data_IF_398631919018
#
_entry.id   IF_398631919018
#
_cell.length_a   1.000
_cell.length_b   1.000
_cell.length_c   1.000
_cell.angle_alpha   90.00
_cell.angle_beta   90.00
_cell.angle_gamma   90.00
#
_symmetry.space_group_name_H-M   'P 1'
#
loop_
_entity.id
_entity.type
_entity.pdbx_description
1 polymer ?
#
# COMPACT_ATOMS: atom_id res chain seq x y z
N UNK A 1 -18.07 10.77 -1.51
CA UNK A 1 -17.74 9.27 -2.09
C UNK A 1 -15.99 10.16 -2.94
N UNK A 2 -16.43 11.07 -3.70
CA UNK A 2 -15.63 11.54 -4.65
C UNK A 2 -14.40 12.01 -3.84
N UNK A 3 -14.26 12.89 -2.39
CA UNK A 3 -13.24 12.90 -2.24
C UNK A 3 -12.40 11.54 -1.75
N UNK A 4 -12.69 10.61 -1.87
CA UNK A 4 -11.65 9.58 -1.18
C UNK A 4 -11.25 9.03 -2.52
N UNK A 5 -11.97 8.35 -3.51
CA UNK A 5 -11.57 7.66 -5.02
C UNK A 5 -12.32 8.62 -6.20
N UNK A 6 -11.29 8.58 -7.16
CA UNK A 6 -11.76 9.32 -7.93
C UNK A 6 -12.79 8.58 -9.04
N UNK A 7 -13.85 9.04 -9.40
CA UNK A 7 -14.75 8.16 -9.78
C UNK A 7 -14.36 8.34 -11.45
N UNK A 8 -13.36 8.75 -11.99
CA UNK A 8 -12.71 8.30 -13.42
C UNK A 8 -11.48 7.24 -13.15
N UNK A 9 -11.65 7.00 -14.20
CA UNK A 9 -10.30 5.71 -14.60
C UNK A 9 -9.00 6.68 -14.70
N UNK A 10 -8.03 6.83 -14.69
CA UNK A 10 -6.59 7.61 -15.20
C UNK A 10 -5.16 6.68 -14.70
N UNK A 11 -4.67 6.68 -15.80
CA UNK A 11 -3.38 6.42 -16.07
C UNK A 11 -2.88 5.66 -14.85
N UNK A 12 -1.74 4.99 -14.22
CA UNK A 12 -1.54 4.79 -13.38
C UNK A 12 -0.26 5.72 -12.56
N UNK A 13 0.62 5.99 -13.56
CA UNK A 13 1.73 6.70 -13.46
C UNK A 13 1.79 8.07 -14.53
N UNK A 14 0.62 9.08 -14.00
CA UNK A 14 0.70 9.93 -14.39
C UNK A 14 0.92 11.21 -14.07
N UNK A 15 0.58 11.18 -12.56
CA UNK A 15 1.45 12.63 -11.81
C UNK A 15 2.35 11.85 -10.60
N UNK A 16 3.15 10.62 -11.14
CA UNK A 16 4.03 9.34 -10.33
C UNK A 16 4.58 8.83 -10.99
N UNK A 17 6.17 9.58 -10.95
CA UNK A 17 7.31 8.45 -10.76
C UNK A 17 7.64 7.38 -9.94
N UNK A 18 7.96 6.03 -10.92
CA UNK A 18 8.20 5.00 -9.53
C UNK A 18 9.79 5.43 -9.73
N UNK A 19 9.97 4.90 -8.18
CA UNK A 19 11.21 5.64 -7.38
C UNK A 19 11.87 3.63 -7.05
N UNK A 20 11.15 2.90 -6.37
CA UNK A 20 11.66 1.94 -5.75
C UNK A 20 10.32 0.86 -5.06
N UNK A 21 10.98 -0.44 -5.34
CA UNK A 21 9.62 -1.29 -4.94
C UNK A 21 9.77 -1.56 -3.54
N UNK A 22 8.62 -1.44 -2.49
CA UNK A 22 8.85 -1.22 -1.26
C UNK A 22 8.35 -2.80 -0.70
N UNK A 23 7.16 -3.78 -1.44
CA UNK A 23 6.82 -4.65 -0.59
C UNK A 23 5.86 -5.14 -1.78
N UNK A 24 5.25 -6.26 -2.09
CA UNK A 24 4.67 -7.70 -2.90
C UNK A 24 4.03 -8.89 -2.11
N UNK A 25 2.68 -8.46 -1.80
CA UNK A 25 2.31 -9.58 -1.54
C UNK A 25 0.62 -10.01 -2.12
N UNK A 26 0.00 -10.82 -1.42
CA UNK A 26 -1.34 -11.16 -1.50
C UNK A 26 -2.64 -10.23 -1.61
N UNK A 27 -1.81 -9.00 -1.41
CA UNK A 27 -2.61 -7.51 -1.89
C UNK A 27 -2.20 -6.75 -2.54
N UNK A 28 -0.75 -7.10 -3.44
CA UNK A 28 -0.77 -6.32 -4.33
C UNK A 28 0.62 -5.77 -4.54
N UNK A 29 1.28 -4.87 -4.32
CA UNK A 29 2.81 -4.62 -4.84
C UNK A 29 2.77 -3.34 -3.90
N UNK A 30 3.37 -2.68 -3.34
CA UNK A 30 3.24 -1.59 -2.81
C UNK A 30 4.95 -0.73 -3.28
N UNK A 31 4.80 0.68 -4.10
CA UNK A 31 6.03 1.19 -4.72
C UNK A 31 6.02 2.32 -4.01
N UNK A 32 7.39 2.91 -3.67
CA UNK A 32 7.95 4.16 -3.54
C UNK A 32 7.54 4.77 -4.68
N UNK A 33 6.81 6.07 -4.56
CA UNK A 33 7.05 7.06 -5.80
C UNK A 33 6.85 8.33 -5.30
N UNK A 34 7.51 8.86 -6.29
CA UNK A 34 7.72 10.77 -6.38
C UNK A 34 6.47 11.76 -6.95
N UNK A 35 5.95 12.34 -6.91
CA UNK A 35 4.66 12.87 -7.31
C UNK A 35 5.37 14.34 -8.09
N UNK A 36 4.82 13.93 -9.38
CA UNK A 36 5.86 15.14 -10.13
C UNK A 36 4.86 16.22 -9.72
N UNK A 37 3.97 16.78 -9.51
CA UNK A 37 3.63 18.22 -9.18
C UNK A 37 4.46 18.93 -7.72
N UNK A 38 4.02 18.21 -6.64
CA UNK A 38 4.40 18.83 -5.68
C UNK A 38 5.71 18.47 -5.22
N UNK A 39 6.96 17.16 -5.81
CA UNK A 39 7.73 16.87 -5.80
C UNK A 39 8.04 15.91 -4.26
N UNK A 40 6.98 15.27 -3.44
CA UNK A 40 6.88 14.59 -2.65
C UNK A 40 7.04 13.03 -2.73
N UNK A 41 7.44 12.34 -1.78
CA UNK A 41 7.45 10.81 -2.04
C UNK A 41 6.26 10.60 -1.30
N UNK A 42 5.77 9.23 -2.01
CA UNK A 42 4.66 8.43 -1.89
C UNK A 42 4.70 7.44 -1.61
N UNK A 43 3.81 6.37 -0.85
CA UNK A 43 3.80 5.19 -0.74
C UNK A 43 2.61 4.61 -1.96
N UNK A 44 2.59 3.79 -2.70
CA UNK A 44 1.60 3.51 -3.87
C UNK A 44 1.19 2.08 -3.78
N UNK A 45 0.28 1.41 -3.15
CA UNK A 45 -0.54 0.46 -3.22
C UNK A 45 -0.67 0.27 -4.61
N UNK A 46 -0.79 -0.98 -5.24
CA UNK A 46 -0.99 -1.51 -6.22
C UNK A 46 -2.12 -3.08 -6.71
N UNK A 47 -3.45 -3.00 -6.61
CA UNK A 47 -4.24 -3.91 -6.47
C UNK A 47 -4.49 -4.52 -7.84
N UNK A 48 -4.78 -5.62 -8.48
CA UNK A 48 -5.17 -6.05 -9.32
C UNK A 48 -6.70 -6.51 -9.05
N UNK A 49 -7.72 -6.04 -9.34
CA UNK A 49 -9.07 -6.08 -9.05
C UNK A 49 -9.11 -7.58 -9.54
N UNK A 50 -9.20 -7.68 -11.24
CA UNK A 50 -9.38 -9.18 -11.98
C UNK A 50 -8.86 -10.04 -10.51
N UNK A 51 -7.15 -10.16 -9.98
CA UNK A 51 -7.30 -11.17 -9.70
C UNK A 51 -7.77 -11.38 -8.39
N UNK A 52 -8.35 -9.95 -7.42
CA UNK A 52 -8.91 -10.16 -6.42
C UNK A 52 -10.36 -10.32 -6.66
N UNK A 53 -10.93 -10.24 -7.52
CA UNK A 53 -12.66 -10.62 -7.36
C UNK A 53 -12.31 -11.83 -8.11
N UNK A 54 -11.76 -12.90 -8.88
CA UNK A 54 -11.87 -13.97 -9.14
C UNK A 54 -10.63 -15.11 -8.27
N UNK A 55 -10.65 -14.54 -7.31
CA UNK A 55 -9.75 -15.59 -5.98
C UNK A 55 -10.57 -16.74 -5.47
N UNK A 56 -11.81 -16.46 -5.80
CA UNK A 56 -12.68 -17.94 -5.73
C UNK A 56 -14.20 -17.41 -6.29
N UNK A 57 -14.89 -18.72 -6.30
CA UNK A 57 -15.83 -19.15 -7.75
C UNK A 57 -17.17 -18.15 -6.99
N UNK A 58 -17.66 -17.02 -7.07
CA UNK A 58 -18.98 -16.57 -6.76
C UNK A 58 -18.90 -15.92 -5.81
N UNK A 59 -17.39 -15.31 -5.76
CA UNK A 59 -16.55 -14.04 -4.14
C UNK A 59 -17.17 -12.80 -4.54
N UNK A 60 -17.57 -12.22 -5.44
CA UNK A 60 -17.78 -10.78 -6.63
C UNK A 60 -18.18 -9.93 -5.14
N UNK A 61 -19.41 -10.27 -4.73
CA UNK A 61 -19.62 -9.58 -3.35
C UNK A 61 -18.89 -9.16 -2.36
N UNK A 62 -18.35 -10.27 -1.75
CA UNK A 62 -17.23 -9.99 -0.50
C UNK A 62 -16.23 -9.08 -0.93
N UNK A 63 -15.36 -9.57 -2.24
CA UNK A 63 -14.16 -9.15 -2.59
C UNK A 63 -14.73 -7.26 -2.50
N UNK A 64 -15.91 -6.79 -3.50
CA UNK A 64 -16.62 -5.64 -3.76
C UNK A 64 -17.14 -4.83 -2.15
N UNK A 65 -17.11 -5.54 -1.17
CA UNK A 65 -17.20 -5.14 0.21
C UNK A 65 -16.56 -4.79 0.64
N UNK A 66 -14.93 -5.71 0.54
CA UNK A 66 -13.86 -5.62 0.80
C UNK A 66 -13.06 -4.26 0.83
N UNK A 67 -13.17 -4.05 -0.41
CA UNK A 67 -12.70 -2.71 -1.30
C UNK A 67 -13.54 -1.86 -0.59
N UNK A 68 -14.62 -1.84 -0.23
CA UNK A 68 -15.36 -0.68 0.09
C UNK A 68 -15.31 0.16 0.96
N UNK A 69 -14.84 -1.49 2.01
CA UNK A 69 -14.23 -1.28 3.27
C UNK A 69 -12.93 -0.97 3.26
N UNK A 70 -11.73 -0.82 2.80
CA UNK A 70 -10.70 -0.22 2.68
C UNK A 70 -10.74 1.45 2.40
N UNK A 71 -11.67 1.84 1.11
CA UNK A 71 -11.86 3.03 1.46
C UNK A 71 -12.60 3.70 2.26
N UNK A 72 -13.58 3.10 3.13
CA UNK A 72 -13.82 3.70 4.24
C UNK A 72 -13.12 4.02 5.04
N UNK A 73 -12.11 2.93 5.47
CA UNK A 73 -10.65 3.52 6.26
C UNK A 73 -10.07 4.99 5.99
N UNK A 74 -10.16 5.57 4.58
CA UNK A 74 -9.41 6.41 4.51
C UNK A 74 -9.80 7.96 5.06
N UNK A 75 -11.09 7.78 5.36
CA UNK A 75 -11.18 8.92 6.31
C UNK A 75 -10.79 8.81 8.13
N UNK A 76 -9.61 7.96 8.52
CA UNK A 76 -9.40 7.98 9.36
C UNK A 76 -8.36 9.34 9.26
N UNK A 77 -7.89 10.19 10.29
CA UNK A 77 -6.58 11.03 10.41
C UNK A 77 -6.38 10.48 11.55
N UNK A 78 -4.91 10.50 12.20
CA UNK A 78 -4.73 10.29 12.88
C UNK A 78 -3.03 10.19 13.00
N UNK A 79 -2.44 10.83 13.98
CA UNK A 79 -0.78 11.13 14.23
C UNK A 79 -0.27 9.21 13.81
N UNK A 80 -0.75 8.21 14.39
CA UNK A 80 -0.38 6.95 14.23
C UNK A 80 -0.78 5.93 13.19
N UNK A 81 -1.80 6.66 12.33
CA UNK A 81 -2.14 6.10 11.20
C UNK A 81 -1.47 7.25 10.18
N UNK A 82 -1.61 5.86 9.45
CA UNK A 82 -0.49 6.74 7.59
C UNK A 82 -1.59 7.26 7.01
N UNK A 83 -1.48 8.60 6.83
CA UNK A 83 -2.39 9.68 6.10
C UNK A 83 -2.65 9.13 4.60
N UNK A 84 -3.88 8.74 4.72
CA UNK A 84 -4.41 9.05 3.43
C UNK A 84 -3.87 10.28 1.85
N UNK A 85 -3.60 10.22 0.65
CA UNK A 85 -3.85 11.23 0.34
C UNK A 85 -4.60 10.87 -1.28
N UNK A 86 -4.60 9.87 -2.08
CA UNK A 86 -5.38 9.67 -3.02
C UNK A 86 -5.86 8.52 -3.45
N UNK A 87 -6.95 7.98 -4.35
CA UNK A 87 -7.23 7.02 -4.38
C UNK A 87 -7.64 6.84 -5.86
N UNK A 88 -7.39 5.71 -6.83
CA UNK A 88 -7.76 5.84 -7.94
C UNK A 88 -7.76 4.17 -9.04
N UNK A 89 -9.09 4.06 -9.83
CA UNK A 89 -9.42 2.60 -10.51
C UNK A 89 -7.88 3.15 -11.86
N UNK A 90 -7.53 1.92 -12.44
CA UNK A 90 -6.41 2.12 -13.70
C UNK A 90 -7.35 1.57 -15.04
N UNK A 91 -6.95 1.72 -16.16
CA UNK A 91 -7.18 1.36 -17.40
C UNK A 91 -6.63 -0.54 -17.18
N UNK A 92 -5.70 -0.53 -16.24
CA UNK A 92 -5.34 -2.00 -16.35
C UNK A 92 -5.93 -2.88 -15.17
N UNK A 93 -6.86 -2.60 -15.09
CA UNK A 93 -8.28 -2.83 -14.05
C UNK A 93 -7.45 -2.99 -12.44
N UNK A 94 -6.56 -2.61 -12.39
CA UNK A 94 -6.15 -1.70 -10.84
C UNK A 94 -6.51 -0.67 -10.08
N UNK A 95 -6.74 -0.88 -8.82
CA UNK A 95 -7.07 -0.10 -7.78
C UNK A 95 -5.49 0.05 -7.18
N UNK A 96 -5.62 1.71 -7.37
CA UNK A 96 -4.42 2.37 -6.84
C UNK A 96 -4.78 3.20 -5.27
N UNK A 97 -3.68 3.04 -4.51
CA UNK A 97 -4.30 3.93 -3.09
C UNK A 97 -2.18 4.56 -2.91
N UNK A 98 -2.78 5.50 -3.00
CA UNK A 98 -1.54 6.62 -2.65
C UNK A 98 -1.47 6.84 -1.03
N UNK A 99 -0.83 7.11 -0.03
CA UNK A 99 -0.73 7.31 1.34
C UNK A 99 0.59 8.02 1.54
N UNK A 100 0.34 8.97 2.46
CA UNK A 100 1.59 9.26 2.84
C UNK A 100 3.03 8.12 2.56
N UNK A 101 4.09 8.20 2.88
CA UNK A 101 5.20 7.17 2.61
C UNK A 101 5.54 7.42 4.49
N UNK A 102 5.37 5.92 5.10
CA UNK A 102 5.69 5.85 6.31
C UNK A 102 7.12 5.76 6.28
N UNK A 103 8.35 6.54 7.71
CA UNK A 103 9.55 6.50 7.26
C UNK A 103 9.84 4.55 7.93
N UNK A 104 10.92 3.72 7.58
CA UNK A 104 11.34 2.66 7.27
C UNK A 104 11.17 2.46 9.33
N UNK A 105 10.30 1.34 8.85
CA UNK A 105 10.55 0.51 10.34
C UNK A 105 12.26 0.33 10.11
N UNK A 106 12.78 0.66 11.36
CA UNK A 106 14.19 0.18 11.41
C UNK A 106 14.75 -1.24 11.64
N UNK A 107 13.88 -1.79 10.91
CA UNK A 107 14.23 -3.35 10.97
C UNK A 107 14.59 -3.69 9.93
N UNK A 108 15.10 -2.64 8.99
CA UNK A 108 15.50 -2.96 7.48
C UNK A 108 16.67 -2.18 6.85
N UNK A 109 17.74 -2.07 8.06
CA UNK A 109 19.19 -2.02 8.08
C UNK A 109 20.38 -2.83 7.89
N UNK A 110 19.99 -3.50 6.17
CA UNK A 110 20.92 -3.93 5.68
C UNK A 110 22.35 -3.58 5.45
N UNK A 111 22.50 -2.57 5.88
CA UNK A 111 23.54 -0.85 5.40
C UNK A 111 24.14 -0.65 6.71
N UNK A 112 24.17 -1.04 7.96
CA UNK A 112 24.78 -0.75 8.63
C UNK A 112 25.82 -1.65 9.30
N UNK A 113 26.77 -1.11 9.42
CA UNK A 113 28.61 -1.71 9.08
C UNK A 113 28.38 -2.53 10.90
N UNK A 114 27.53 -1.68 11.86
CA UNK A 114 27.84 -2.63 13.13
C UNK A 114 26.41 -3.69 13.18
N UNK A 115 25.65 -3.79 11.94
CA UNK A 115 25.17 -5.46 11.59
C UNK A 115 25.65 -6.55 12.15
N UNK A 116 26.89 -6.60 11.81
CA UNK A 116 28.05 -7.60 11.73
C UNK A 116 28.48 -8.15 13.26
N UNK A 117 27.88 -7.41 14.19
CA UNK A 117 28.27 -7.67 15.95
C UNK A 117 27.09 -8.45 16.89
N UNK A 118 25.94 -8.62 15.99
CA UNK A 118 24.34 -8.98 17.07
C UNK A 118 24.79 -10.04 16.79
N UNK A 119 24.97 -11.01 17.93
CA UNK A 119 24.58 -12.25 18.53
C UNK A 119 23.18 -12.93 17.58
N UNK A 120 22.97 -14.28 16.96
CA UNK A 120 22.02 -14.82 15.83
C UNK A 120 20.87 -15.10 17.20
N UNK A 121 21.11 -15.63 18.40
CA UNK A 121 20.19 -15.45 19.32
C UNK A 121 19.72 -14.81 20.44
N UNK A 122 19.91 -13.13 20.16
CA UNK A 122 18.80 -12.13 20.47
C UNK A 122 18.27 -11.60 19.46
N UNK A 123 18.10 -11.93 18.38
CA UNK A 123 16.53 -11.65 17.49
C UNK A 123 15.22 -11.37 18.73
N UNK A 124 14.45 -10.29 18.36
CA UNK A 124 13.35 -10.48 18.82
C UNK A 124 12.59 -11.04 18.37
N UNK A 125 11.98 -12.29 18.90
CA UNK A 125 10.78 -12.90 17.84
C UNK A 125 9.89 -12.24 17.09
N UNK A 126 9.81 -12.25 15.99
CA UNK A 126 8.95 -11.10 15.32
C UNK A 126 7.30 -11.78 15.45
N UNK A 127 6.65 -11.38 16.18
CA UNK A 127 5.33 -11.33 16.53
C UNK A 127 4.87 -10.42 15.17
N UNK A 128 4.68 -11.18 14.25
CA UNK A 128 3.87 -10.39 13.13
C UNK A 128 2.67 -10.52 13.97
N UNK A 129 1.85 -8.85 13.71
CA UNK A 129 0.38 -8.73 14.62
C UNK A 129 -0.15 -9.36 13.60
N UNK A 130 -0.72 -10.75 14.20
CA UNK A 130 -2.08 -11.00 12.86
C UNK A 130 -3.17 -10.23 13.04
N UNK A 131 -2.95 -9.59 12.04
CA UNK A 131 -4.68 -9.05 11.40
C UNK A 131 -5.86 -10.26 11.63
N UNK A 132 -6.46 -10.00 12.98
CA UNK A 132 -7.55 -10.72 13.13
C UNK A 132 -8.41 -10.63 11.81
N UNK A 133 -8.93 -11.86 11.49
CA UNK A 133 -10.03 -12.06 10.60
C UNK A 133 -11.37 -11.92 10.74
#
# INVERSE_FOLDING_TARGET
>A
MEKYVALSVKPLWDKYQFVESIDSGAFGSVYKVKNTVDNKFYAMKVQKLKKILTRAPNNYSNEMVSIIREINTFKLSHPNITQFHESYFTYDDQFAIVTELADQCSDCKHNDPDYKRYNPSSQPKCHAQRFKS
#
